data_IF_548265573093
#
_entry.id   IF_548265573093
#
_cell.length_a   1.000
_cell.length_b   1.000
_cell.length_c   1.000
_cell.angle_alpha   90.00
_cell.angle_beta   90.00
_cell.angle_gamma   90.00
#
_symmetry.space_group_name_H-M   'P 1'
#
loop_
_entity.id
_entity.type
_entity.pdbx_description
1 polymer ?
#
# COMPACT_ATOMS: atom_id res chain seq x y z
N UNK A 1 23.70 -1.53 7.03
CA UNK A 1 22.35 -2.86 6.46
C UNK A 1 22.31 -3.07 4.87
N UNK A 2 23.25 -4.45 4.67
CA UNK A 2 23.12 -4.43 3.27
C UNK A 2 21.63 -4.82 3.09
N UNK A 3 21.39 -4.46 2.11
CA UNK A 3 19.81 -4.92 0.98
C UNK A 3 19.77 -6.42 0.93
N UNK A 4 18.62 -7.28 1.91
CA UNK A 4 18.25 -7.97 1.33
C UNK A 4 17.77 -8.39 -0.30
N UNK A 5 18.33 -10.11 -0.45
CA UNK A 5 17.39 -9.91 -2.31
C UNK A 5 16.28 -9.68 -2.31
N UNK A 6 15.23 -9.29 -3.03
CA UNK A 6 14.37 -8.86 -3.29
C UNK A 6 13.09 -10.23 -3.22
N UNK A 7 13.85 -11.35 -3.34
CA UNK A 7 13.08 -12.67 -2.53
C UNK A 7 12.89 -12.77 -1.07
N UNK A 8 14.05 -12.41 -0.27
CA UNK A 8 14.22 -12.64 0.72
C UNK A 8 12.75 -11.35 1.50
N UNK A 9 13.11 -10.23 0.73
CA UNK A 9 11.46 -9.10 1.10
C UNK A 9 10.96 -9.97 0.68
N UNK A 10 10.54 -10.42 -0.59
CA UNK A 10 9.25 -10.11 -0.54
C UNK A 10 8.34 -11.51 -0.34
N UNK A 11 8.92 -12.48 0.51
CA UNK A 11 8.38 -13.38 1.50
C UNK A 11 8.32 -13.61 3.11
N UNK A 12 9.20 -12.64 3.63
CA UNK A 12 8.93 -12.43 5.33
C UNK A 12 9.60 -10.86 5.45
N UNK A 13 8.79 -10.12 4.59
CA UNK A 13 9.03 -8.94 5.72
C UNK A 13 8.19 -8.54 6.87
N UNK A 14 8.30 -7.98 8.28
CA UNK A 14 7.43 -7.44 9.10
C UNK A 14 7.59 -5.84 9.12
N UNK A 15 6.70 -5.37 10.50
CA UNK A 15 6.53 -4.02 10.76
C UNK A 15 7.95 -2.83 9.88
N UNK A 16 8.85 -3.42 9.91
CA UNK A 16 10.18 -2.63 9.84
C UNK A 16 9.85 -2.70 8.08
N UNK A 17 9.51 -2.93 7.28
CA UNK A 17 9.29 -2.51 5.71
C UNK A 17 8.58 -1.36 5.83
N UNK A 18 7.59 -0.97 6.81
CA UNK A 18 6.78 0.40 6.93
C UNK A 18 7.59 1.33 6.38
N UNK A 19 9.25 1.30 7.33
CA UNK A 19 9.86 1.96 7.59
C UNK A 19 11.03 2.58 6.46
N UNK A 20 11.53 1.69 6.17
CA UNK A 20 12.82 1.18 5.44
C UNK A 20 11.76 1.22 3.84
N UNK A 21 10.61 1.05 3.17
CA UNK A 21 10.46 0.91 1.67
C UNK A 21 9.30 1.32 1.62
N UNK A 22 9.62 2.82 0.58
CA UNK A 22 8.86 3.55 -0.74
C UNK A 22 8.27 3.15 -1.35
N UNK A 23 8.31 2.34 -2.37
CA UNK A 23 7.59 1.50 -3.41
C UNK A 23 7.18 0.26 -3.00
N UNK A 24 6.21 0.25 -3.86
CA UNK A 24 5.18 -1.38 -3.25
C UNK A 24 4.90 -1.65 -4.18
N UNK A 25 4.89 -2.97 -4.68
CA UNK A 25 3.97 -3.65 -5.65
C UNK A 25 2.51 -4.10 -5.67
N UNK A 26 1.54 -3.76 -6.34
CA UNK A 26 0.37 -4.15 -6.10
C UNK A 26 0.55 -5.53 -6.79
N UNK A 27 -0.54 -6.70 -5.57
CA UNK A 27 -0.28 -8.11 -5.80
C UNK A 27 -1.63 -8.69 -6.78
N UNK A 28 -2.69 -7.57 -5.91
CA UNK A 28 -3.87 -7.89 -6.93
C UNK A 28 -4.51 -6.77 -7.55
N UNK A 29 -5.24 -6.32 -8.18
CA UNK A 29 -6.12 -5.07 -8.41
C UNK A 29 -6.95 -4.59 -7.23
N UNK A 30 -6.29 -3.41 -7.03
CA UNK A 30 -6.87 -2.62 -6.09
C UNK A 30 -7.37 -1.31 -6.34
N UNK A 31 -8.79 -1.60 -5.89
CA UNK A 31 -9.48 -0.23 -5.77
C UNK A 31 -9.40 0.76 -4.66
N UNK A 32 -8.85 1.74 -5.13
CA UNK A 32 -8.85 2.84 -4.32
C UNK A 32 -10.05 2.90 -3.28
N UNK A 33 -10.38 2.38 -2.06
CA UNK A 33 -11.01 3.18 -1.43
C UNK A 33 -10.89 4.39 -0.62
N UNK A 34 -10.51 5.42 -1.10
CA UNK A 34 -10.95 6.71 -0.28
C UNK A 34 -11.52 6.47 0.66
N UNK A 35 -11.53 6.70 1.88
CA UNK A 35 -12.90 6.66 2.88
C UNK A 35 -13.66 7.60 1.81
N UNK A 36 -14.73 6.87 1.95
CA UNK A 36 -16.32 7.30 1.78
C UNK A 36 -16.82 8.22 2.82
N UNK A 37 -16.49 8.96 3.61
CA UNK A 37 -16.61 9.93 4.22
C UNK A 37 -17.43 11.13 3.72
N UNK A 38 -17.28 11.70 2.12
CA UNK A 38 -18.01 12.31 1.01
C UNK A 38 -19.09 11.27 0.38
N UNK A 39 -20.30 11.20 0.86
CA UNK A 39 -20.99 10.66 -0.63
C UNK A 39 -21.34 11.07 -1.43
N UNK A 40 -21.07 12.51 -1.53
CA UNK A 40 -21.05 13.61 -2.83
C UNK A 40 -19.49 13.05 -4.02
N UNK A 41 -18.84 12.40 -3.53
CA UNK A 41 -17.65 12.00 -4.28
C UNK A 41 -18.45 11.05 -5.80
N UNK A 42 -18.12 11.57 -6.96
CA UNK A 42 -18.09 11.34 -8.59
C UNK A 42 -17.77 10.15 -8.82
N UNK A 43 -17.74 9.69 -9.68
CA UNK A 43 -16.69 8.85 -10.44
C UNK A 43 -14.99 9.16 -11.11
N UNK A 44 -15.45 10.73 -11.77
CA UNK A 44 -14.26 11.81 -11.82
C UNK A 44 -13.46 11.77 -10.55
N UNK A 45 -13.98 11.42 -9.71
CA UNK A 45 -13.20 12.18 -8.59
C UNK A 45 -12.13 10.15 -7.97
N UNK A 46 -12.35 9.52 -8.62
CA UNK A 46 -11.34 8.48 -8.48
C UNK A 46 -10.24 8.87 -9.00
N UNK A 47 -9.15 8.87 -7.72
CA UNK A 47 -7.72 9.39 -7.94
C UNK A 47 -6.68 8.55 -9.08
N UNK A 48 -7.15 7.23 -8.80
CA UNK A 48 -6.29 6.38 -9.77
C UNK A 48 -6.78 4.87 -9.67
N UNK A 49 -6.65 4.14 -10.78
CA UNK A 49 -7.00 2.54 -10.96
C UNK A 49 -5.58 2.13 -10.57
N UNK A 50 -4.82 0.98 -10.06
CA UNK A 50 -3.73 0.19 -10.21
C UNK A 50 -3.83 -1.06 -9.91
N UNK A 51 -3.61 -1.75 -11.28
CA UNK A 51 -3.57 -3.33 -11.65
C UNK A 51 -2.23 -4.00 -10.66
N UNK A 52 -2.43 -5.47 -10.77
CA UNK A 52 -1.21 -6.38 -10.27
C UNK A 52 -0.08 -5.93 -10.78
N UNK A 53 0.99 -6.09 -10.69
CA UNK A 53 2.55 -5.66 -10.99
C UNK A 53 2.70 -4.09 -10.82
N UNK A 54 1.74 -3.52 -10.50
CA UNK A 54 2.17 -1.69 -10.89
C UNK A 54 2.86 -1.49 -9.76
N UNK A 55 3.67 -0.72 -9.56
CA UNK A 55 4.74 -0.02 -8.45
C UNK A 55 4.19 1.85 -8.07
N UNK A 56 3.92 1.38 -6.67
CA UNK A 56 2.98 2.55 -6.00
C UNK A 56 3.89 3.63 -5.06
N UNK A 57 4.29 4.52 -5.18
CA UNK A 57 4.97 4.93 -3.94
C UNK A 57 4.42 5.52 -2.64
N UNK A 58 4.66 5.39 -1.62
CA UNK A 58 3.74 5.70 -0.44
C UNK A 58 4.61 5.34 1.00
N UNK A 59 4.19 6.45 1.95
CA UNK A 59 5.17 5.57 3.05
C UNK A 59 3.71 4.86 3.61
N UNK A 60 4.34 3.48 4.37
CA UNK A 60 4.27 2.72 5.15
C UNK A 60 3.79 3.38 6.46
N UNK A 61 2.36 2.82 7.40
CA UNK A 61 2.46 2.82 8.30
C UNK A 61 1.60 2.12 9.16
N UNK A 62 1.19 2.08 10.78
CA UNK A 62 0.69 1.30 11.56
C UNK A 62 -0.07 2.33 12.00
N UNK A 63 -1.14 1.95 11.86
CA UNK A 63 -2.20 2.64 12.61
C UNK A 63 -3.37 1.54 13.34
N UNK A 64 -3.56 1.54 14.73
CA UNK A 64 -4.16 0.75 15.76
C UNK A 64 -4.33 -0.61 15.10
N UNK A 65 -2.55 -1.17 14.49
CA UNK A 65 -2.23 -2.70 14.41
C UNK A 65 -3.10 -2.82 13.03
N UNK A 66 -3.01 -2.01 12.29
CA UNK A 66 -3.46 -2.14 11.08
C UNK A 66 -2.34 -1.67 10.31
N UNK A 67 -1.83 -1.91 8.91
CA UNK A 67 -0.78 -1.59 7.84
C UNK A 67 -1.42 -0.99 7.44
N UNK A 68 -1.26 0.27 6.90
CA UNK A 68 -1.17 1.09 5.89
C UNK A 68 -0.23 1.51 4.90
N UNK A 69 -0.95 1.93 3.72
CA UNK A 69 0.73 2.49 3.23
C UNK A 69 -0.44 4.04 2.96
N UNK A 70 0.37 5.21 3.27
CA UNK A 70 -0.08 6.43 2.98
C UNK A 70 -0.10 6.60 1.53
N UNK A 71 -0.14 6.68 0.76
CA UNK A 71 -0.20 7.23 -1.33
C UNK A 71 0.54 8.50 -1.00
N UNK A 72 1.72 8.53 -2.29
CA UNK A 72 1.92 9.62 -2.69
C UNK A 72 2.09 9.78 -4.42
N UNK A 73 1.39 10.79 -4.69
CA UNK A 73 1.60 10.89 -6.17
C UNK A 73 1.86 12.83 -6.23
N UNK A 74 2.56 12.83 -7.55
CA UNK A 74 3.29 13.61 -7.42
C UNK A 74 3.67 14.73 -6.75
N UNK A 75 4.47 14.56 -5.54
CA UNK A 75 4.84 14.34 -4.14
C UNK A 75 3.61 14.64 -3.11
N UNK A 76 2.31 15.20 -3.83
CA UNK A 76 1.02 15.39 -2.75
C UNK A 76 0.65 13.58 -2.12
N UNK A 77 0.34 13.84 -1.13
CA UNK A 77 -0.56 12.69 -0.33
C UNK A 77 -2.08 12.74 -1.21
N UNK A 78 -2.69 11.66 -1.09
CA UNK A 78 -3.87 11.54 -2.37
C UNK A 78 -4.60 10.54 -1.53
N UNK A 79 -3.64 9.69 -0.86
CA UNK A 79 -4.90 8.79 -0.30
C UNK A 79 -4.38 7.69 0.87
N UNK A 80 -4.95 6.82 1.44
CA UNK A 80 -4.83 5.64 1.94
C UNK A 80 -4.97 4.16 1.35
N UNK A 81 -4.24 3.30 1.92
CA UNK A 81 -4.51 1.99 1.12
C UNK A 81 -4.10 0.93 1.74
N UNK A 82 -5.09 -0.22 2.00
CA UNK A 82 -4.38 -1.33 3.04
C UNK A 82 -3.39 -1.81 2.88
N UNK A 83 -2.46 -2.29 3.47
CA UNK A 83 -1.38 -3.00 2.56
C UNK A 83 -1.64 -4.73 2.85
N UNK A 84 -2.21 -5.24 4.21
CA UNK A 84 -2.48 -6.42 3.92
C UNK A 84 -4.20 -6.35 4.49
N UNK A 85 -4.39 -8.22 4.19
CA UNK A 85 -6.26 -8.35 4.49
C UNK A 85 -6.58 -8.18 6.18
N UNK A 86 -5.42 -7.69 7.19
CA UNK A 86 -5.84 -7.84 8.48
C UNK A 86 -7.21 -7.28 9.20
N UNK A 87 -7.41 -6.03 8.43
CA UNK A 87 -8.21 -5.15 8.86
C UNK A 87 -9.82 -5.51 8.60
N UNK A 88 -9.87 -6.62 7.61
CA UNK A 88 -11.10 -7.10 7.08
C UNK A 88 -10.80 -8.70 7.53
N UNK A 89 -10.59 -9.26 8.35
CA UNK A 89 -9.56 -10.33 8.72
C UNK A 89 -9.77 -11.94 7.87
N UNK A 90 -9.09 -11.06 6.97
CA UNK A 90 -8.13 -12.07 5.97
C UNK A 90 -6.98 -12.40 6.03
N UNK A 91 -6.41 -13.41 5.58
CA UNK A 91 -4.42 -13.44 6.05
C UNK A 91 -4.20 -13.77 4.73
N UNK A 92 -3.88 -12.32 3.90
CA UNK A 92 -3.57 -12.18 2.67
C UNK A 92 -2.69 -11.06 2.74
N UNK A 93 -1.93 -10.47 1.64
CA UNK A 93 -1.42 -9.00 1.16
C UNK A 93 -2.01 -8.55 0.06
N UNK A 94 -2.13 -7.50 0.29
CA UNK A 94 -2.44 -6.30 -0.97
C UNK A 94 -1.62 -5.81 -1.72
N UNK A 95 -0.35 -5.93 -0.78
CA UNK A 95 0.96 -4.89 -1.76
C UNK A 95 2.29 -5.87 -0.83
N UNK A 96 3.45 -5.54 -1.95
CA UNK A 96 4.51 -6.33 -1.12
C UNK A 96 5.49 -4.95 -1.53
N UNK A 97 6.06 -4.45 -0.26
CA UNK A 97 7.09 -3.74 -0.49
C UNK A 97 8.09 -4.11 -1.37
N UNK A 98 8.86 -3.05 -1.62
CA UNK A 98 9.86 -3.26 -3.28
C UNK A 98 10.74 -2.40 -2.40
N UNK A 99 12.34 -2.93 -2.03
CA UNK A 99 13.47 -2.79 -1.53
C UNK A 99 14.26 -1.48 -2.42
N UNK A 100 14.51 -0.46 -2.04
CA UNK A 100 14.99 0.43 -3.02
C UNK A 100 16.66 0.59 -2.48
#
# INVERSE_FOLDING_TARGET
>A
VEPGTLEEWASNWGDDALDKCKNWMVLEPLVYVMPKADPKQGPSERLDVRGAGDIIEGDGQKVEGVRWLRLKQDGKEVGWILIDGKAVGVDRRFLEPVPG
#
